data_IF_671795839923
#
_entry.id   IF_671795839923
#
_cell.length_a   1.000
_cell.length_b   1.000
_cell.length_c   1.000
_cell.angle_alpha   90.00
_cell.angle_beta   90.00
_cell.angle_gamma   90.00
#
_symmetry.space_group_name_H-M   'P 1'
#
loop_
_entity.id
_entity.type
_entity.pdbx_description
1 polymer ?
#
# COMPACT_ATOMS: atom_id res chain seq x y z
N UNK A 1 11.53 4.84 30.74
CA UNK A 1 11.85 4.86 29.15
C UNK A 1 10.91 4.78 28.59
N UNK A 2 10.43 5.73 27.45
CA UNK A 2 9.04 5.59 26.76
C UNK A 2 9.32 4.26 26.17
N UNK A 3 8.35 3.17 26.34
CA UNK A 3 8.47 1.80 25.55
C UNK A 3 7.68 2.68 24.12
N UNK A 4 8.77 2.25 23.08
CA UNK A 4 8.59 2.30 21.69
C UNK A 4 7.35 1.64 21.04
N UNK A 5 6.25 1.91 20.94
CA UNK A 5 5.16 1.08 20.11
C UNK A 5 5.81 0.71 19.03
N UNK A 6 6.10 -0.48 18.66
CA UNK A 6 6.27 -1.00 17.26
C UNK A 6 5.10 -1.29 16.74
N UNK A 7 4.90 -0.97 15.43
CA UNK A 7 3.91 -0.96 14.01
C UNK A 7 3.84 -2.07 13.97
N UNK A 8 5.18 -2.93 13.73
CA UNK A 8 5.64 -4.26 12.96
C UNK A 8 5.58 -5.33 13.81
N UNK A 9 5.40 -6.62 13.58
CA UNK A 9 5.79 -7.72 14.39
C UNK A 9 7.94 -8.06 13.80
N UNK A 10 8.47 -8.38 14.98
CA UNK A 10 9.80 -8.61 14.45
C UNK A 10 10.01 -9.89 13.74
N UNK A 11 10.00 -10.18 12.70
CA UNK A 11 10.40 -11.56 11.91
C UNK A 11 11.35 -11.68 10.86
N UNK A 12 12.18 -12.47 10.18
CA UNK A 12 13.32 -12.12 9.40
C UNK A 12 12.73 -12.04 8.11
N UNK A 13 11.11 -12.77 7.76
CA UNK A 13 10.93 -12.71 6.24
C UNK A 13 9.28 -12.03 5.48
N UNK A 14 8.79 -11.68 7.03
CA UNK A 14 7.76 -10.95 7.21
C UNK A 14 7.27 -9.66 7.81
N UNK A 15 6.90 -9.22 7.21
CA UNK A 15 6.52 -7.80 7.67
C UNK A 15 4.55 -7.75 8.12
N UNK A 16 4.69 -7.64 9.33
CA UNK A 16 3.00 -8.17 9.58
C UNK A 16 2.81 -7.66 10.69
N UNK A 17 1.43 -6.66 10.82
CA UNK A 17 0.90 -5.93 12.20
C UNK A 17 -0.69 -6.72 11.81
N UNK A 18 -1.53 -6.55 13.15
CA UNK A 18 -2.54 -6.69 13.75
C UNK A 18 -3.90 -5.53 13.83
N UNK A 19 -2.86 -3.94 13.72
CA UNK A 19 -3.38 -3.28 13.65
C UNK A 19 -3.69 -2.08 12.63
N UNK A 20 -4.56 -1.63 12.25
CA UNK A 20 -4.77 -0.64 11.17
C UNK A 20 -4.21 0.52 12.41
N UNK A 21 -2.92 1.73 11.81
CA UNK A 21 -2.43 2.46 12.26
C UNK A 21 -3.15 3.45 11.12
N UNK A 22 -4.32 4.40 11.34
CA UNK A 22 -4.67 5.39 10.33
C UNK A 22 -3.64 6.78 10.19
N UNK A 23 -3.17 6.84 11.05
CA UNK A 23 -2.09 8.03 11.69
C UNK A 23 -0.65 7.49 11.13
N UNK A 24 -0.55 6.56 10.80
CA UNK A 24 0.65 6.39 10.12
C UNK A 24 0.84 5.24 8.73
N UNK A 25 -0.91 5.20 8.42
CA UNK A 25 -1.07 3.73 6.81
C UNK A 25 0.00 3.89 6.14
N UNK A 26 0.25 6.08 5.98
CA UNK A 26 1.53 5.85 4.42
C UNK A 26 2.51 5.48 4.78
N UNK A 27 2.91 5.35 6.08
CA UNK A 27 4.56 4.00 6.34
C UNK A 27 4.08 2.75 6.40
N UNK A 28 2.93 2.46 6.41
CA UNK A 28 2.64 1.34 6.84
C UNK A 28 2.34 0.58 5.34
N UNK A 29 1.88 1.30 4.76
CA UNK A 29 1.49 1.10 3.13
C UNK A 29 3.08 1.07 2.21
N UNK A 30 4.34 2.18 2.23
CA UNK A 30 5.71 1.91 2.11
C UNK A 30 6.12 0.77 2.52
N UNK A 31 6.30 0.23 3.68
CA UNK A 31 6.92 -0.85 4.53
C UNK A 31 6.39 -2.19 3.91
N UNK A 32 5.31 -2.05 3.04
CA UNK A 32 4.40 -3.69 2.57
C UNK A 32 4.06 -3.34 0.89
N UNK A 33 5.76 -2.40 0.35
CA UNK A 33 5.50 -2.34 -0.97
C UNK A 33 5.67 -3.52 -1.41
N UNK A 34 5.31 -4.20 -2.80
CA UNK A 34 5.86 -5.20 -4.05
C UNK A 34 6.29 -4.91 -4.84
N UNK A 35 7.33 -5.24 -5.47
CA UNK A 35 7.71 -4.87 -7.07
C UNK A 35 8.12 -6.61 -7.82
N UNK A 36 8.53 -5.67 -9.15
CA UNK A 36 9.09 -7.16 -9.68
C UNK A 36 10.16 -6.44 -10.75
N UNK A 37 10.52 -5.67 -10.98
CA UNK A 37 11.67 -4.90 -11.67
C UNK A 37 10.73 -4.25 -12.71
N UNK A 38 9.75 -4.33 -13.00
CA UNK A 38 9.45 -3.94 -13.84
C UNK A 38 7.82 -2.82 -13.43
N UNK A 39 7.23 -3.38 -12.19
CA UNK A 39 6.14 -2.81 -11.79
C UNK A 39 6.25 -2.87 -9.93
N UNK A 40 6.34 -1.74 -9.53
CA UNK A 40 6.29 -1.40 -8.26
C UNK A 40 5.04 -0.91 -7.90
N UNK A 41 3.96 -1.68 -6.29
CA UNK A 41 3.12 -1.20 -5.70
C UNK A 41 3.35 -0.71 -4.67
N UNK A 42 3.06 0.08 -4.40
CA UNK A 42 2.74 0.74 -2.91
C UNK A 42 1.95 -0.59 -2.11
N UNK A 43 1.66 -0.56 -0.72
CA UNK A 43 0.63 -1.75 -0.15
C UNK A 43 -0.69 -0.92 0.65
N UNK A 44 -1.16 -0.42 -0.59
CA UNK A 44 -2.20 0.19 -0.82
C UNK A 44 -3.96 -0.57 -0.26
N UNK A 45 -4.93 -0.12 -0.31
CA UNK A 45 -6.22 -0.67 0.19
C UNK A 45 -6.28 -0.95 -1.25
N UNK A 46 -7.26 -2.23 -1.49
CA UNK A 46 -8.19 -2.25 -2.64
C UNK A 46 -9.10 -1.93 -2.64
N UNK A 47 -9.60 -1.28 -1.44
CA UNK A 47 -11.03 -1.42 -1.15
C UNK A 47 -10.77 0.65 -1.21
N UNK A 48 -12.17 0.86 -1.69
CA UNK A 48 -12.28 2.95 -1.12
C UNK A 48 -11.64 2.33 0.25
N UNK A 49 -10.57 3.98 0.60
CA UNK A 49 -10.22 4.50 2.06
C UNK A 49 -10.34 6.04 1.66
N UNK A 50 -11.12 6.83 2.17
CA UNK A 50 -11.38 8.12 2.17
C UNK A 50 -10.52 9.09 3.04
N UNK A 51 -9.57 8.18 4.17
CA UNK A 51 -8.54 8.63 4.84
C UNK A 51 -7.29 9.13 4.64
N UNK A 52 -6.36 9.61 5.32
CA UNK A 52 -5.41 9.81 4.85
C UNK A 52 -4.11 8.30 4.17
N UNK A 53 -3.81 8.51 3.24
CA UNK A 53 -3.37 7.68 2.24
C UNK A 53 -2.41 8.09 1.05
N UNK A 54 -1.77 6.97 0.47
CA UNK A 54 -0.74 7.77 -0.67
C UNK A 54 -0.34 6.35 -1.41
N UNK A 55 -1.76 6.35 -2.11
CA UNK A 55 -1.77 5.26 -3.81
C UNK A 55 -0.73 5.62 -4.31
N UNK A 56 0.03 4.34 -4.95
CA UNK A 56 1.43 4.27 -5.35
C UNK A 56 1.24 2.97 -6.68
N UNK A 57 1.18 2.98 -7.70
CA UNK A 57 1.42 1.76 -8.84
C UNK A 57 2.67 2.77 -9.67
N UNK A 58 3.67 2.15 -9.77
CA UNK A 58 5.04 2.89 -10.55
C UNK A 58 5.54 1.68 -11.70
N UNK A 59 5.46 2.25 -12.73
CA UNK A 59 5.80 1.26 -14.33
C UNK A 59 7.21 1.61 -14.32
N UNK A 60 7.78 0.99 -14.98
CA UNK A 60 9.77 1.26 -15.72
C UNK A 60 9.17 2.00 -16.33
N UNK A 61 9.93 2.79 -16.90
CA UNK A 61 10.16 3.93 -17.79
C UNK A 61 8.96 4.76 -18.26
N UNK A 62 8.24 4.55 -16.90
CA UNK A 62 7.04 5.96 -16.93
C UNK A 62 7.60 6.86 -16.36
N UNK A 63 7.80 7.91 -16.85
CA UNK A 63 7.99 9.20 -16.19
C UNK A 63 8.02 10.30 -17.05
N UNK A 64 8.43 12.19 -16.59
CA UNK A 64 8.37 13.21 -17.24
C UNK A 64 9.76 13.96 -16.98
N UNK A 65 9.94 14.62 -17.61
CA UNK A 65 11.30 15.36 -17.02
C UNK A 65 10.90 16.58 -16.51
N UNK A 66 11.32 17.03 -15.34
CA UNK A 66 11.34 18.18 -14.33
C UNK A 66 12.37 19.09 -14.04
N UNK A 67 11.87 19.91 -14.31
CA UNK A 67 12.88 21.04 -14.01
C UNK A 67 13.68 21.10 -12.99
N UNK A 68 15.05 20.89 -12.48
CA UNK A 68 15.59 20.85 -11.14
C UNK A 68 15.24 22.34 -10.52
N UNK A 69 14.57 21.78 -8.95
CA UNK A 69 14.55 23.20 -8.34
C UNK A 69 15.54 23.01 -7.16
N UNK A 70 16.23 23.15 -7.05
CA UNK A 70 17.08 23.20 -5.50
C UNK A 70 17.70 25.20 -4.94
N UNK A 71 17.77 25.10 -3.83
CA UNK A 71 17.65 26.31 -3.12
C UNK A 71 19.24 26.76 -3.04
N UNK A 72 20.20 26.14 -3.55
CA UNK A 72 21.23 26.61 -4.49
C UNK A 72 22.00 25.99 -5.51
N UNK A 73 22.56 26.41 -6.24
CA UNK A 73 23.16 26.02 -7.49
C UNK A 73 24.58 25.15 -7.27
N UNK A 74 24.74 24.00 -7.94
CA UNK A 74 25.68 23.12 -7.60
C UNK A 74 26.28 22.66 -8.69
N UNK A 75 27.50 23.08 -9.26
CA UNK A 75 27.98 22.23 -10.95
C UNK A 75 27.69 21.12 -10.89
N UNK A 76 27.31 20.70 -11.67
CA UNK A 76 27.04 19.34 -11.87
C UNK A 76 25.70 18.63 -12.02
N UNK A 77 24.54 19.60 -11.35
CA UNK A 77 23.47 19.50 -11.41
C UNK A 77 23.01 19.27 -12.67
N UNK A 78 22.09 18.49 -13.29
CA UNK A 78 21.91 18.34 -14.44
C UNK A 78 20.12 19.15 -14.76
N UNK A 79 19.99 19.99 -15.37
CA UNK A 79 18.82 20.45 -15.76
C UNK A 79 17.63 20.50 -15.34
N UNK A 80 17.39 19.03 -15.68
CA UNK A 80 16.29 17.86 -15.40
C UNK A 80 16.35 16.66 -15.27
N UNK A 81 15.39 16.61 -14.35
CA UNK A 81 15.07 15.01 -13.28
C UNK A 81 14.23 14.61 -13.91
N UNK A 82 14.58 12.93 -14.50
CA UNK A 82 12.88 12.52 -14.53
C UNK A 82 12.30 11.93 -13.25
N UNK A 83 11.16 12.25 -13.30
CA UNK A 83 10.28 11.92 -11.87
C UNK A 83 9.55 11.03 -12.64
N UNK A 84 9.08 9.50 -12.10
CA UNK A 84 8.35 8.53 -12.23
C UNK A 84 7.04 8.84 -11.25
N UNK A 85 5.88 8.57 -12.62
CA UNK A 85 4.69 9.15 -12.04
C UNK A 85 4.07 7.97 -11.63
N UNK A 86 2.80 8.38 -11.07
CA UNK A 86 2.27 7.46 -10.50
C UNK A 86 1.40 7.10 -11.74
N UNK A 87 1.22 5.16 -11.67
CA UNK A 87 0.26 4.91 -13.02
C UNK A 87 -1.33 5.09 -12.01
N UNK A 88 -2.16 4.38 -13.00
CA UNK A 88 -3.64 4.20 -12.81
C UNK A 88 -3.77 3.43 -11.75
N UNK A 89 -4.52 3.32 -10.38
CA UNK A 89 -5.05 2.35 -9.78
C UNK A 89 -6.09 1.42 -10.43
N UNK A 90 -5.66 0.71 -10.58
CA UNK A 90 -6.22 -0.97 -11.52
C UNK A 90 -6.75 -1.75 -10.51
N UNK A 91 -6.24 -1.53 -9.39
CA UNK A 91 -6.43 -2.67 -8.16
C UNK A 91 -8.16 -2.23 -7.44
N UNK A 92 -8.24 -0.52 -7.18
CA UNK A 92 -9.51 -0.13 -6.86
C UNK A 92 -10.73 -1.20 -7.19
N UNK A 93 -11.41 -1.35 -6.08
CA UNK A 93 -12.54 -1.94 -5.55
C UNK A 93 -13.32 -0.62 -4.65
N UNK A 94 -14.54 -0.99 -5.11
CA UNK A 94 -15.75 -0.21 -3.76
C UNK A 94 -16.56 -1.70 -3.88
N UNK A 95 -16.61 -2.07 -2.49
CA UNK A 95 -17.37 -2.97 -1.39
C UNK A 95 -18.47 -2.72 -0.66
N UNK A 96 -19.76 -2.92 -1.17
CA UNK A 96 -20.41 -2.63 0.41
C UNK A 96 -21.57 -4.06 0.29
N UNK A 97 -21.93 -3.59 1.88
CA UNK A 97 -22.64 -4.84 2.08
C UNK A 97 -23.73 -4.18 2.78
N UNK A 98 -25.12 -4.99 2.05
CA UNK A 98 -26.72 -4.10 2.35
C UNK A 98 -26.42 -2.36 2.41
N UNK A 99 -25.71 -2.45 0.99
CA UNK A 99 -25.90 -0.86 0.75
C UNK A 99 -24.83 0.30 1.67
N UNK A 100 -23.99 -0.50 2.53
CA UNK A 100 -22.64 0.50 3.33
C UNK A 100 -21.99 -0.10 2.15
N UNK A 101 -21.08 0.90 2.08
CA UNK A 101 -19.83 1.37 1.25
C UNK A 101 -18.71 0.79 2.22
N UNK A 102 -17.63 -0.14 2.52
CA UNK A 102 -16.65 -0.73 3.09
C UNK A 102 -15.31 0.65 3.48
N UNK A 103 -15.77 1.37 4.08
CA UNK A 103 -14.35 2.43 4.05
C UNK A 103 -13.83 2.23 5.51
N UNK A 104 -12.50 1.83 5.23
CA UNK A 104 -11.78 1.71 6.72
C UNK A 104 -11.47 2.47 7.56
N UNK A 105 -11.33 4.11 6.73
CA UNK A 105 -11.70 5.26 7.39
C UNK A 105 -12.42 5.57 8.65
N UNK A 106 -13.69 5.15 8.27
CA UNK A 106 -14.78 5.45 8.95
C UNK A 106 -15.26 4.13 9.95
N UNK A 107 -14.63 2.78 9.21
CA UNK A 107 -14.91 1.51 10.16
C UNK A 107 -13.93 1.00 10.93
N UNK A 108 -14.23 0.63 12.22
CA UNK A 108 -13.21 -0.08 12.59
C UNK A 108 -13.16 -1.80 12.41
N UNK A 109 -12.13 -2.45 12.25
CA UNK A 109 -12.05 -3.63 11.16
C UNK A 109 -11.90 -4.31 12.99
N UNK A 110 -12.61 -5.86 13.00
CA UNK A 110 -12.12 -6.81 14.24
C UNK A 110 -11.24 -7.83 13.13
N UNK A 111 -10.24 -8.16 13.92
CA UNK A 111 -9.48 -9.30 13.61
C UNK A 111 -8.46 -9.08 12.29
N UNK A 112 -8.10 -7.63 12.41
CA UNK A 112 -7.46 -7.15 11.46
C UNK A 112 -5.90 -8.07 11.15
N UNK A 113 -5.69 -8.26 10.06
CA UNK A 113 -4.45 -8.64 9.85
C UNK A 113 -3.91 -8.60 8.80
N UNK A 114 -2.30 -7.54 8.20
CA UNK A 114 -1.94 -7.43 7.54
C UNK A 114 -0.25 -7.64 7.47
N UNK A 115 0.19 -8.53 6.18
CA UNK A 115 1.30 -8.83 6.24
C UNK A 115 1.81 -8.67 4.66
N UNK A 116 3.24 -8.68 4.66
CA UNK A 116 4.01 -8.75 3.54
C UNK A 116 4.83 -9.71 3.63
N UNK A 117 4.70 -10.98 3.01
CA UNK A 117 5.39 -11.82 2.93
C UNK A 117 6.91 -12.32 1.97
N UNK A 118 8.02 -11.65 2.66
CA UNK A 118 9.20 -11.46 2.13
C UNK A 118 10.04 -12.51 0.78
N UNK A 119 9.77 -13.88 1.67
CA UNK A 119 10.04 -15.12 1.20
C UNK A 119 9.65 -15.65 -0.35
N UNK A 120 7.49 -15.32 -0.34
CA UNK A 120 6.67 -15.80 -1.75
C UNK A 120 6.53 -14.82 -2.04
N UNK A 121 7.35 -13.49 -1.90
CA UNK A 121 6.18 -12.40 -2.51
C UNK A 121 5.03 -11.96 -2.56
N UNK A 122 4.65 -11.92 -1.26
CA UNK A 122 2.69 -11.80 -1.29
C UNK A 122 2.48 -11.38 -0.50
N UNK A 123 2.18 -10.27 -0.17
CA UNK A 123 1.33 -9.49 0.20
C UNK A 123 -0.37 -9.67 0.41
N UNK A 124 -0.57 -10.01 1.86
CA UNK A 124 -1.64 -10.32 2.25
C UNK A 124 -2.45 -9.56 3.20
N UNK A 125 -3.88 -9.29 3.47
CA UNK A 125 -4.82 -8.63 4.27
C UNK A 125 -5.77 -9.47 4.49
N UNK A 126 -6.53 -9.12 5.85
CA UNK A 126 -7.39 -10.01 6.44
C UNK A 126 -8.22 -8.87 7.27
N UNK A 127 -9.46 -8.91 7.54
CA UNK A 127 -10.47 -8.22 8.25
C UNK A 127 -11.89 -8.63 8.55
N UNK A 128 -12.24 -8.37 9.33
CA UNK A 128 -13.79 -8.61 9.71
C UNK A 128 -14.57 -7.40 9.57
N UNK A 129 -15.70 -7.22 9.21
CA UNK A 129 -16.54 -6.11 9.29
C UNK A 129 -18.12 -6.92 9.82
N UNK A 130 -18.27 -5.81 10.69
CA UNK A 130 -19.67 -6.24 11.72
C UNK A 130 -20.60 -5.42 11.24
N UNK A 131 -21.42 -5.29 10.41
CA UNK A 131 -22.83 -4.60 10.47
C UNK A 131 -23.78 -5.01 11.24
N UNK A 132 -25.01 -4.47 11.30
CA UNK A 132 -26.23 -4.43 11.83
C UNK A 132 -26.71 -6.04 11.88
N UNK A 133 -26.91 -6.60 10.62
CA UNK A 133 -27.15 -7.67 10.21
C UNK A 133 -26.24 -8.80 9.89
N UNK A 134 -24.99 -8.64 9.46
CA UNK A 134 -23.99 -9.31 8.78
C UNK A 134 -22.94 -9.14 9.56
N UNK A 135 -22.03 -10.09 9.43
CA UNK A 135 -20.97 -10.54 9.59
C UNK A 135 -19.96 -10.77 9.02
N UNK A 136 -19.22 -10.28 8.01
CA UNK A 136 -18.17 -11.01 6.78
C UNK A 136 -17.11 -10.34 6.60
N UNK A 137 -16.17 -11.28 6.81
CA UNK A 137 -14.70 -11.31 6.48
C UNK A 137 -14.21 -10.98 5.49
N UNK A 138 -13.44 -10.56 5.47
CA UNK A 138 -12.66 -9.83 3.28
C UNK A 138 -11.58 -10.02 3.99
N UNK A 139 -10.75 -10.95 2.64
CA UNK A 139 -9.49 -11.28 2.70
C UNK A 139 -9.15 -10.68 1.06
N UNK A 140 -7.40 -10.51 0.82
CA UNK A 140 -6.95 -10.00 -0.15
C UNK A 140 -5.65 -10.79 -0.12
N UNK A 141 -5.31 -10.49 -1.76
CA UNK A 141 -3.99 -11.41 -1.42
C UNK A 141 -3.36 -10.86 -2.84
N UNK A 142 -2.52 -10.28 -2.93
CA UNK A 142 -1.80 -9.61 -3.79
C UNK A 142 -0.29 -9.80 -4.20
N UNK A 143 0.24 -10.00 -5.63
CA UNK A 143 1.54 -10.30 -5.46
C UNK A 143 2.06 -9.75 -7.17
N UNK A 144 3.15 -9.97 -7.67
CA UNK A 144 3.47 -9.40 -9.07
C UNK A 144 4.27 -10.66 -9.65
N UNK A 145 3.75 -10.51 -10.70
CA UNK A 145 4.44 -11.53 -11.06
C UNK A 145 5.97 -11.39 -12.49
N UNK A 146 6.67 -12.53 -11.36
CA UNK A 146 8.09 -12.35 -12.14
C UNK A 146 8.69 -12.53 -13.48
N UNK A 147 7.50 -13.40 -13.49
CA UNK A 147 7.39 -14.15 -15.52
C UNK A 147 7.09 -13.48 -15.94
N UNK A 148 5.73 -13.05 -15.66
CA UNK A 148 4.79 -11.89 -16.25
C UNK A 148 4.86 -10.49 -15.90
N UNK A 149 6.06 -9.82 -16.18
CA UNK A 149 5.99 -8.96 -15.81
C UNK A 149 5.06 -7.45 -15.34
N UNK A 150 3.88 -7.32 -16.59
CA UNK A 150 2.72 -6.66 -16.64
C UNK A 150 1.81 -7.27 -15.96
N UNK A 151 1.63 -8.43 -15.16
CA UNK A 151 0.70 -8.77 -14.52
C UNK A 151 1.26 -8.84 -12.73
N UNK A 152 -0.11 -8.48 -12.02
CA UNK A 152 -0.17 -8.43 -10.70
C UNK A 152 -1.55 -9.88 -10.10
#
# INVERSE_FOLDING_TARGET
MKQIKRLFAIDPWKISTTQLDKKNLRLQESLTSIGNGYMGMRGNFEETYSGDHHQGTYLAGVWYPDKTRVGWWKNGYPEYFGKVINALNFIAIDISINDQLIDLASLEPEDFYWELDMKNGVLSRTFTITTSTNKVRISFERFLSIVKKESA
#
